data_IF_515678614608
#
_entry.id   IF_515678614608
#
_cell.length_a   1.000
_cell.length_b   1.000
_cell.length_c   1.000
_cell.angle_alpha   90.00
_cell.angle_beta   90.00
_cell.angle_gamma   90.00
#
_symmetry.space_group_name_H-M   'P 1'
#
loop_
_entity.id
_entity.type
_entity.pdbx_description
1 polymer ?
#
# COMPACT_ATOMS: atom_id res chain seq x y z
N UNK A 1 -14.90 -34.12 -6.01
CA UNK A 1 -13.70 -33.17 -5.31
C UNK A 1 -13.49 -32.34 -4.66
N UNK A 2 -14.01 -31.20 -4.82
CA UNK A 2 -13.99 -29.71 -3.84
C UNK A 2 -15.08 -30.03 -2.55
N UNK A 3 -15.61 -31.08 -2.24
CA UNK A 3 -16.01 -31.55 -1.11
C UNK A 3 -15.50 -32.08 -0.11
N UNK A 4 -14.78 -32.53 -0.92
CA UNK A 4 -13.26 -33.68 0.04
C UNK A 4 -12.29 -32.69 0.58
N UNK A 5 -12.14 -31.93 -0.29
CA UNK A 5 -10.88 -30.73 -0.34
C UNK A 5 -11.51 -29.83 0.80
N UNK A 6 -12.27 -29.33 1.11
CA UNK A 6 -13.31 -28.24 2.02
C UNK A 6 -13.16 -29.11 3.47
N UNK A 7 -13.38 -30.34 3.60
CA UNK A 7 -13.68 -31.50 4.84
C UNK A 7 -11.81 -31.44 4.93
N UNK A 8 -11.25 -32.23 3.62
CA UNK A 8 -9.52 -32.01 4.19
C UNK A 8 -9.33 -30.82 5.15
N UNK A 9 -9.85 -29.64 4.79
CA UNK A 9 -9.33 -27.40 5.02
C UNK A 9 -9.82 -27.90 6.48
N UNK A 10 -11.59 -28.17 6.88
CA UNK A 10 -11.91 -28.00 7.94
C UNK A 10 -11.05 -28.88 9.11
N UNK A 11 -10.82 -30.02 8.96
CA UNK A 11 -9.68 -30.51 9.74
C UNK A 11 -8.17 -29.90 10.10
N UNK A 12 -7.69 -29.37 8.70
CA UNK A 12 -6.76 -28.52 9.39
C UNK A 12 -6.77 -27.92 10.07
N UNK A 13 -7.95 -26.81 9.27
CA UNK A 13 -7.93 -25.27 10.12
C UNK A 13 -8.33 -25.37 11.79
N UNK A 14 -8.62 -26.68 12.20
CA UNK A 14 -9.06 -27.28 13.92
C UNK A 14 -8.11 -27.90 14.37
N UNK A 15 -7.14 -28.03 13.85
CA UNK A 15 -5.51 -28.66 14.17
C UNK A 15 -4.07 -28.03 14.14
N UNK A 16 -4.20 -26.70 13.58
CA UNK A 16 -3.16 -25.69 13.30
C UNK A 16 -3.74 -24.27 12.92
N UNK A 17 -4.51 -23.61 13.87
CA UNK A 17 -5.02 -22.52 13.55
C UNK A 17 -4.13 -21.68 12.69
N UNK A 18 -3.25 -21.27 13.81
CA UNK A 18 -2.32 -20.10 13.16
C UNK A 18 -1.65 -20.09 11.96
N UNK A 19 -1.64 -22.00 11.83
CA UNK A 19 -0.88 -21.86 10.82
C UNK A 19 -2.15 -21.91 9.17
N UNK A 20 -3.12 -21.89 9.49
CA UNK A 20 -4.01 -21.68 8.45
C UNK A 20 -4.37 -20.62 8.47
N UNK A 21 -4.58 -19.99 9.35
CA UNK A 21 -4.52 -18.74 9.43
C UNK A 21 -3.32 -17.95 8.52
N UNK A 22 -2.48 -17.94 9.00
CA UNK A 22 -0.97 -17.54 8.23
C UNK A 22 -0.97 -18.22 6.52
N UNK A 23 -1.63 -19.22 5.89
CA UNK A 23 -1.62 -19.71 4.78
C UNK A 23 -2.54 -19.38 3.83
N UNK A 24 -3.95 -18.37 4.39
CA UNK A 24 -5.07 -18.00 4.09
C UNK A 24 -4.41 -16.11 3.65
N UNK A 25 -4.11 -15.82 4.88
CA UNK A 25 -3.24 -14.50 5.18
C UNK A 25 -2.45 -15.10 3.52
N UNK A 26 -1.10 -15.62 3.15
CA UNK A 26 0.05 -15.99 2.28
C UNK A 26 -1.37 -15.98 0.69
N UNK A 27 -1.65 -16.54 0.89
CA UNK A 27 -2.74 -16.88 -0.71
C UNK A 27 -3.67 -15.62 -0.85
N UNK A 28 -3.50 -15.48 0.31
CA UNK A 28 -4.13 -13.39 -0.09
C UNK A 28 -3.84 -12.55 -0.62
N UNK A 29 -2.55 -12.57 -0.13
CA UNK A 29 -1.65 -11.31 0.23
C UNK A 29 -1.03 -11.40 -1.33
N UNK A 30 -0.53 -12.67 -1.97
CA UNK A 30 -0.12 -13.01 -3.20
C UNK A 30 -1.16 -12.73 -4.34
N UNK A 31 -2.32 -12.93 -4.42
CA UNK A 31 -3.45 -12.66 -5.10
C UNK A 31 -3.78 -11.98 -4.69
N UNK A 32 -3.86 -10.52 -4.16
CA UNK A 32 -3.69 -9.06 -4.09
C UNK A 32 -2.64 -8.52 -5.40
N UNK A 33 -1.62 -9.24 -4.81
CA UNK A 33 0.05 -8.91 -5.36
C UNK A 33 -0.15 -9.25 -7.49
N UNK A 34 -0.80 -10.04 -7.19
CA UNK A 34 -0.81 -10.70 -9.16
C UNK A 34 -1.90 -9.97 -9.25
N UNK A 35 -3.12 -10.05 -8.65
CA UNK A 35 -4.09 -8.75 -9.20
C UNK A 35 -3.57 -7.25 -9.15
N UNK A 36 -2.62 -6.99 -8.51
CA UNK A 36 -2.23 -5.34 -8.80
C UNK A 36 -1.43 -5.50 -10.13
N UNK A 37 -0.58 -6.53 -10.19
CA UNK A 37 0.50 -6.78 -11.12
C UNK A 37 -0.04 -6.48 -12.55
N UNK A 38 -1.26 -7.09 -12.48
CA UNK A 38 -2.60 -7.40 -13.52
C UNK A 38 -2.97 -6.04 -14.17
N UNK A 39 -3.63 -5.82 -12.97
CA UNK A 39 -4.28 -4.47 -12.96
C UNK A 39 -3.79 -3.27 -13.53
N UNK A 40 -2.82 -2.67 -13.73
CA UNK A 40 -1.80 -1.82 -14.05
C UNK A 40 -1.47 -1.92 -15.69
N UNK A 41 -1.32 -3.21 -16.20
CA UNK A 41 -1.52 -3.19 -17.71
C UNK A 41 -2.68 -2.84 -17.84
N UNK A 42 -3.88 -3.36 -17.43
CA UNK A 42 -5.47 -3.46 -17.90
C UNK A 42 -5.96 -1.43 -18.11
N UNK A 43 -5.51 -1.32 -16.74
CA UNK A 43 -6.18 0.18 -16.97
C UNK A 43 -5.34 1.25 -17.68
N UNK A 44 -4.08 1.20 -17.99
CA UNK A 44 -3.24 1.61 -19.15
C UNK A 44 -3.80 1.19 -20.16
N UNK A 45 -3.89 0.21 -20.76
CA UNK A 45 -4.18 -0.07 -21.92
C UNK A 45 -5.75 0.20 -22.18
N UNK A 46 -6.68 0.49 -21.36
CA UNK A 46 -7.63 0.97 -21.05
C UNK A 46 -7.76 2.46 -21.24
N UNK A 47 -7.14 3.22 -20.32
CA UNK A 47 -6.84 4.65 -20.24
C UNK A 47 -5.99 5.06 -21.59
N UNK A 48 -5.76 4.26 -22.00
CA UNK A 48 -4.81 4.99 -23.02
C UNK A 48 -5.35 5.41 -24.21
N UNK A 49 -6.92 4.64 -24.36
CA UNK A 49 -7.77 4.65 -25.91
C UNK A 49 -8.84 5.72 -25.75
N UNK A 50 -8.35 6.48 -24.45
CA UNK A 50 -9.35 7.87 -24.09
C UNK A 50 -8.09 9.36 -24.25
N UNK A 51 -9.16 10.38 -24.28
CA UNK A 51 -8.48 11.62 -24.13
C UNK A 51 -7.37 11.96 -23.11
N UNK A 52 -7.80 10.95 -22.10
CA UNK A 52 -7.08 11.39 -20.82
C UNK A 52 -5.45 10.85 -21.39
N UNK A 53 -4.94 10.11 -22.08
CA UNK A 53 -3.56 10.23 -22.64
C UNK A 53 -3.06 11.50 -23.14
N UNK A 54 -3.45 12.46 -23.89
CA UNK A 54 -3.37 13.53 -24.48
C UNK A 54 -3.58 14.28 -23.38
N UNK A 55 -3.82 14.48 -21.74
CA UNK A 55 -4.00 15.11 -21.41
C UNK A 55 -3.12 15.33 -19.84
N UNK A 56 -1.72 15.82 -20.22
CA UNK A 56 -0.87 16.33 -19.08
C UNK A 56 -1.68 16.48 -17.50
N UNK A 57 -0.83 15.39 -16.46
CA UNK A 57 -1.36 15.59 -15.02
C UNK A 57 0.32 16.37 -14.78
N UNK A 58 0.68 16.98 -14.79
CA UNK A 58 2.14 18.10 -13.71
C UNK A 58 1.02 18.88 -12.99
N UNK A 59 1.08 18.06 -11.82
CA UNK A 59 0.65 18.86 -10.73
C UNK A 59 2.00 18.93 -9.69
N UNK A 60 1.81 20.12 -8.89
CA UNK A 60 2.48 20.57 -7.64
C UNK A 60 3.87 20.94 -8.15
N UNK A 61 4.26 22.33 -8.61
CA UNK A 61 5.62 22.24 -9.66
C UNK A 61 6.39 23.11 -7.88
N UNK A 62 7.65 21.95 -8.16
CA UNK A 62 8.38 22.67 -6.66
C UNK A 62 9.56 22.48 -6.92
N UNK A 63 9.96 24.16 -7.44
CA UNK A 63 11.28 24.54 -7.62
C UNK A 63 11.38 23.90 -9.33
N UNK A 64 12.93 23.73 -9.45
CA UNK A 64 13.49 23.33 -10.41
C UNK A 64 14.34 21.93 -10.76
N UNK A 65 14.12 21.23 -11.16
CA UNK A 65 15.13 20.09 -11.59
C UNK A 65 16.78 19.98 -11.45
N UNK A 66 17.44 19.64 -11.85
CA UNK A 66 18.82 19.76 -12.00
C UNK A 66 19.08 20.47 -13.86
N UNK A 67 18.80 20.23 -14.08
CA UNK A 67 18.87 20.87 -15.78
C UNK A 67 17.57 21.86 -15.67
N UNK A 68 17.68 22.60 -14.65
CA UNK A 68 16.82 23.68 -14.94
C UNK A 68 15.13 23.62 -15.47
N UNK A 69 14.62 22.42 -15.65
CA UNK A 69 13.21 22.55 -16.43
C UNK A 69 12.45 22.39 -14.61
N UNK A 70 10.97 22.41 -14.65
CA UNK A 70 10.14 22.70 -13.73
C UNK A 70 10.26 21.72 -13.46
N UNK A 71 10.45 21.12 -11.80
CA UNK A 71 10.06 19.88 -11.01
C UNK A 71 8.46 19.94 -10.29
N UNK A 72 8.08 19.39 -10.91
CA UNK A 72 6.52 18.56 -10.89
C UNK A 72 6.76 17.64 -10.00
N UNK A 73 5.53 17.41 -8.59
CA UNK A 73 5.72 16.66 -7.46
C UNK A 73 4.83 15.02 -8.15
N UNK A 74 4.02 15.53 -9.17
CA UNK A 74 3.06 14.58 -10.40
C UNK A 74 3.63 15.13 -11.32
N UNK A 75 4.42 14.48 -12.24
CA UNK A 75 5.26 14.47 -13.39
C UNK A 75 4.87 13.59 -14.57
N UNK A 76 3.77 13.65 -15.02
CA UNK A 76 3.03 12.70 -16.27
C UNK A 76 2.79 13.45 -17.45
N UNK A 77 3.96 13.78 -18.02
CA UNK A 77 3.46 14.29 -19.49
C UNK A 77 2.51 13.61 -19.93
N UNK A 78 2.03 14.44 -21.41
CA UNK A 78 0.75 13.52 -21.95
C UNK A 78 2.11 12.63 -22.88
N UNK A 79 0.95 11.71 -23.66
CA UNK A 79 2.06 11.02 -24.48
C UNK A 79 1.69 9.32 -24.28
N UNK A 80 2.23 8.71 -24.90
CA UNK A 80 2.69 7.17 -24.54
C UNK A 80 3.56 7.18 -24.21
N UNK A 81 3.94 5.97 -23.26
CA UNK A 81 5.49 5.64 -22.58
C UNK A 81 5.69 4.77 -24.03
N UNK A 82 7.23 4.66 -23.86
CA UNK A 82 7.90 5.26 -23.01
C UNK A 82 8.60 6.83 -24.23
N UNK A 83 7.69 7.32 -24.76
CA UNK A 83 8.03 8.42 -25.95
C UNK A 83 7.71 9.98 -25.11
N UNK A 84 6.68 9.82 -24.04
CA UNK A 84 5.82 10.49 -23.22
C UNK A 84 5.51 10.25 -22.13
N UNK A 85 4.57 10.47 -21.38
CA UNK A 85 4.86 10.15 -19.70
C UNK A 85 3.21 9.87 -18.86
N UNK A 86 2.27 9.18 -19.85
CA UNK A 86 1.33 8.98 -19.64
C UNK A 86 0.28 9.66 -18.93
N UNK A 87 0.80 10.78 -18.96
CA UNK A 87 -0.28 11.50 -19.09
C UNK A 87 -1.79 11.39 -17.87
N UNK A 88 -2.84 11.80 -17.87
CA UNK A 88 -3.81 11.51 -16.77
C UNK A 88 -3.55 10.23 -16.39
N UNK A 89 -4.18 9.26 -17.49
CA UNK A 89 -4.35 8.16 -18.02
C UNK A 89 -3.24 7.21 -17.10
N UNK A 90 -2.15 7.32 -17.23
CA UNK A 90 -1.78 6.45 -16.51
C UNK A 90 -1.48 7.12 -14.96
N UNK A 91 -1.09 8.02 -14.54
CA UNK A 91 -2.18 8.62 -12.84
C UNK A 91 -2.85 7.65 -12.42
N UNK A 92 -4.02 7.86 -13.64
CA UNK A 92 -5.29 7.25 -12.96
C UNK A 92 -4.85 5.52 -12.99
N UNK A 93 -4.87 5.09 -13.95
CA UNK A 93 -4.14 3.73 -13.76
C UNK A 93 -3.53 3.34 -12.46
N UNK A 94 -2.41 3.77 -12.11
CA UNK A 94 -1.70 3.75 -11.12
C UNK A 94 -2.64 4.08 -10.01
N UNK A 95 -3.38 5.13 -9.41
CA UNK A 95 -4.00 5.31 -8.16
C UNK A 95 -5.22 4.54 -8.13
N UNK A 96 -6.11 4.16 -9.12
CA UNK A 96 -7.27 3.45 -9.01
C UNK A 96 -6.43 1.81 -8.86
N UNK A 97 -5.89 1.58 -9.39
CA UNK A 97 -4.72 0.29 -9.03
C UNK A 97 -4.89 0.10 -7.66
N UNK A 98 -3.92 1.06 -6.93
CA UNK A 98 -3.49 1.01 -5.62
C UNK A 98 -5.29 1.39 -4.72
N UNK A 99 -5.01 1.94 -5.10
CA UNK A 99 -7.07 2.27 -4.40
C UNK A 99 -7.94 0.59 -4.49
N UNK A 100 -7.95 -0.25 -5.46
CA UNK A 100 -8.47 -1.30 -4.88
C UNK A 100 -7.61 -2.54 -4.42
N UNK A 101 -6.70 -2.28 -4.36
CA UNK A 101 -5.51 -3.18 -3.75
C UNK A 101 -4.86 -2.66 -2.39
N UNK A 102 -5.63 -1.34 -1.88
CA UNK A 102 -6.01 -1.01 -0.77
C UNK A 102 -7.26 -1.38 0.15
N UNK A 103 -8.13 -1.54 -0.42
CA UNK A 103 -9.17 -1.70 -0.19
C UNK A 103 -9.30 -3.12 -0.03
N UNK A 104 -9.33 -4.35 -0.75
CA UNK A 104 -9.05 -5.66 -0.66
C UNK A 104 -7.86 -5.80 0.54
N UNK A 105 -6.52 -5.33 0.61
CA UNK A 105 -5.76 -5.55 1.66
C UNK A 105 -7.00 -5.01 3.27
N UNK A 106 -7.20 -3.85 3.35
CA UNK A 106 -8.38 -4.06 4.48
C UNK A 106 -9.21 -4.33 4.98
N UNK A 107 -10.25 -5.53 4.00
CA UNK A 107 -11.25 -6.27 3.88
C UNK A 107 -10.40 -7.69 3.88
N UNK A 108 -9.27 -8.15 3.98
CA UNK A 108 -7.89 -9.09 3.81
C UNK A 108 -7.69 -9.02 5.88
N UNK A 109 -6.88 -7.72 6.14
CA UNK A 109 -6.45 -7.62 7.48
C UNK A 109 -7.38 -7.99 8.37
N UNK A 110 -8.85 -7.14 7.72
CA UNK A 110 -9.83 -7.43 8.88
C UNK A 110 -9.90 -8.67 8.90
N UNK A 111 -10.74 -9.90 8.03
CA UNK A 111 -11.18 -11.04 8.46
C UNK A 111 -10.78 -11.97 9.04
N UNK A 112 -8.99 -11.65 8.84
CA UNK A 112 -8.12 -12.53 9.25
C UNK A 112 -7.37 -12.29 10.44
N UNK A 113 -7.49 -10.97 10.90
CA UNK A 113 -6.62 -10.73 11.67
C UNK A 113 -7.57 -9.96 12.97
N UNK A 114 -8.64 -9.52 12.79
CA UNK A 114 -9.53 -8.75 13.55
C UNK A 114 -11.08 -9.27 13.81
N UNK A 115 -11.10 -10.31 14.26
CA UNK A 115 -12.10 -10.60 14.79
C UNK A 115 -12.81 -9.97 15.68
N UNK A 116 -12.70 -8.99 16.15
CA UNK A 116 -13.59 -7.79 17.19
C UNK A 116 -13.98 -6.28 16.63
N UNK A 117 -15.24 -6.08 17.19
CA UNK A 117 -15.63 -5.33 17.29
C UNK A 117 -15.15 -3.56 17.37
N UNK A 118 -13.85 -3.17 16.72
CA UNK A 118 -13.73 -2.04 15.96
C UNK A 118 -14.68 -1.34 14.81
N UNK A 119 -15.17 -0.13 14.76
CA UNK A 119 -16.00 0.43 13.81
C UNK A 119 -15.51 0.18 12.41
N UNK A 120 -15.88 -0.37 11.64
CA UNK A 120 -14.52 -0.63 10.36
C UNK A 120 -15.10 0.52 9.43
N UNK A 121 -15.93 1.30 9.51
CA UNK A 121 -15.56 2.99 8.91
C UNK A 121 -14.86 3.74 9.50
N UNK A 122 -14.24 3.96 10.58
CA UNK A 122 -13.39 4.45 11.41
C UNK A 122 -11.95 3.84 10.70
N UNK A 123 -11.65 2.93 10.47
CA UNK A 123 -10.37 2.17 10.17
C UNK A 123 -10.24 2.37 8.79
N UNK A 124 -11.23 2.56 8.12
CA UNK A 124 -11.39 2.63 6.31
C UNK A 124 -11.06 3.96 6.21
N UNK A 125 -11.56 4.69 6.96
CA UNK A 125 -11.44 5.92 6.67
C UNK A 125 -9.93 6.68 6.57
N UNK A 126 -9.04 5.80 8.12
CA UNK A 126 -8.06 6.55 8.60
C UNK A 126 -7.24 5.58 7.46
N UNK A 127 -7.10 4.31 6.79
CA UNK A 127 -6.40 3.46 6.08
C UNK A 127 -6.39 4.38 4.81
N UNK A 128 -7.71 4.89 4.21
CA UNK A 128 -7.70 5.93 2.88
C UNK A 128 -6.76 7.03 3.00
N UNK A 129 -7.21 7.99 4.39
CA UNK A 129 -6.06 8.61 4.70
C UNK A 129 -4.49 9.13 4.71
N UNK A 130 -4.02 7.77 5.30
CA UNK A 130 -2.67 6.80 5.10
C UNK A 130 -2.53 6.71 3.59
N UNK A 131 -3.38 6.56 2.62
CA UNK A 131 -2.90 5.71 1.17
C UNK A 131 -2.29 7.36 0.94
N UNK A 132 -4.03 8.08 0.81
CA UNK A 132 -3.73 9.85 0.32
C UNK A 132 -2.21 10.16 0.66
N UNK A 133 -2.16 10.65 2.02
CA UNK A 133 -0.89 11.80 2.69
C UNK A 133 0.51 10.82 2.32
N UNK A 134 0.57 9.06 2.21
CA UNK A 134 2.02 8.53 1.20
C UNK A 134 1.82 8.43 0.02
N UNK A 135 0.75 8.78 -0.60
CA UNK A 135 0.54 9.07 -2.46
C UNK A 135 1.35 10.78 -2.58
N UNK A 136 1.17 11.59 -1.49
CA UNK A 136 1.70 12.95 -1.79
C UNK A 136 3.12 12.99 -0.96
N UNK A 137 3.14 12.70 -0.26
CA UNK A 137 4.77 12.39 0.34
C UNK A 137 5.76 11.16 -0.38
N UNK A 138 5.20 10.42 -0.71
CA UNK A 138 6.31 9.41 -1.54
C UNK A 138 6.46 10.27 -3.21
N UNK A 139 5.65 11.17 -3.86
CA UNK A 139 5.87 11.53 -4.92
C UNK A 139 7.05 12.71 -4.91
N UNK A 140 6.27 13.34 -3.60
CA UNK A 140 7.65 14.83 -3.15
C UNK A 140 8.91 13.90 -2.93
N UNK A 141 8.92 12.86 -2.19
CA UNK A 141 10.11 12.44 -2.17
C UNK A 141 10.84 11.41 -3.48
N UNK A 142 9.92 11.16 -4.10
CA UNK A 142 10.67 10.43 -5.57
C UNK A 142 11.31 11.47 -6.23
N UNK A 143 11.19 13.12 -6.49
CA UNK A 143 11.54 14.04 -6.89
C UNK A 143 12.97 14.14 -6.38
N UNK A 144 13.03 14.49 -5.43
CA UNK A 144 14.46 14.26 -4.41
C UNK A 144 15.74 13.53 -4.86
N UNK A 145 15.08 12.04 -4.38
CA UNK A 145 15.66 11.16 -4.86
C UNK A 145 15.75 10.18 -6.11
N UNK A 146 14.80 10.24 -6.77
CA UNK A 146 15.07 8.80 -7.81
C UNK A 146 15.97 9.69 -9.06
N UNK A 147 16.21 11.03 -9.27
CA UNK A 147 17.32 11.01 -10.63
C UNK A 147 18.73 10.84 -10.02
N UNK A 148 18.72 11.31 -8.99
CA UNK A 148 20.53 10.92 -8.54
C UNK A 148 20.47 9.61 -7.65
N UNK A 149 19.74 9.21 -7.30
CA UNK A 149 19.83 7.44 -7.32
C UNK A 149 20.29 6.65 -8.81
N UNK A 150 19.46 6.74 -9.67
CA UNK A 150 19.62 6.21 -10.46
C UNK A 150 20.30 6.53 -11.56
N UNK A 151 20.94 7.55 -11.56
CA UNK A 151 22.13 8.51 -12.33
C UNK A 151 23.63 8.33 -11.36
N UNK A 152 23.29 7.77 -10.15
CA UNK A 152 24.29 6.98 -9.49
C UNK A 152 24.79 5.71 -9.78
N UNK A 153 23.43 4.57 -9.76
CA UNK A 153 23.66 3.25 -9.79
C UNK A 153 24.09 3.40 -11.66
N UNK A 154 23.72 3.64 -12.29
CA UNK A 154 23.50 3.26 -13.67
C UNK A 154 24.79 4.26 -14.37
N UNK A 155 24.67 5.75 -14.35
CA UNK A 155 26.12 6.36 -14.55
C UNK A 155 27.06 6.41 -13.91
N UNK A 156 27.35 6.70 -12.47
CA UNK A 156 28.22 6.47 -11.67
C UNK A 156 28.78 4.98 -11.44
N UNK A 157 27.86 4.07 -11.10
CA UNK A 157 28.42 2.97 -11.32
C UNK A 157 28.88 2.10 -12.31
N UNK A 158 28.33 2.76 -13.36
CA UNK A 158 28.30 2.09 -14.30
C UNK A 158 27.83 0.58 -15.05
N UNK A 159 26.81 0.22 -13.67
CA UNK A 159 25.60 -1.52 -13.76
C UNK A 159 24.77 -1.14 -14.90
N UNK A 160 24.68 -0.26 -15.90
CA UNK A 160 23.59 -0.30 -16.72
C UNK A 160 22.28 -0.67 -16.36
N UNK A 161 21.63 -2.21 -16.97
CA UNK A 161 20.45 -2.75 -16.23
C UNK A 161 20.44 -3.31 -15.31
N UNK A 162 21.93 -3.33 -15.13
CA UNK A 162 21.78 -3.97 -12.85
C UNK A 162 21.76 -2.21 -12.52
N UNK A 163 22.06 -1.62 -12.93
CA UNK A 163 21.87 -0.40 -11.96
C UNK A 163 20.53 0.22 -11.99
N UNK A 164 19.55 0.16 -12.35
CA UNK A 164 18.16 0.31 -13.41
C UNK A 164 17.10 -0.42 -11.62
N UNK A 165 17.86 -1.77 -12.05
CA UNK A 165 17.08 -2.70 -10.38
C UNK A 165 17.45 -2.51 -9.26
N UNK A 166 18.79 -2.50 -9.12
CA UNK A 166 19.24 -1.74 -7.79
C UNK A 166 18.94 -0.37 -7.11
N UNK A 167 18.92 0.69 -8.41
CA UNK A 167 17.76 1.42 -8.19
C UNK A 167 16.55 1.49 -7.92
N UNK A 168 15.83 0.76 -8.61
CA UNK A 168 14.46 0.18 -8.45
C UNK A 168 14.16 -0.01 -6.80
N UNK A 169 15.20 -1.60 -6.36
CA UNK A 169 14.90 -2.15 -5.05
C UNK A 169 15.10 -0.75 -3.92
N UNK A 170 15.98 0.42 -4.37
CA UNK A 170 16.14 1.08 -3.26
C UNK A 170 14.73 1.45 -3.26
N UNK A 171 14.32 2.00 -4.29
CA UNK A 171 12.96 3.36 -4.56
C UNK A 171 11.72 2.10 -3.77
N UNK A 172 11.98 1.31 -3.50
CA UNK A 172 11.09 0.30 -2.99
C UNK A 172 11.24 0.42 -1.71
N UNK A 173 12.52 0.18 -1.34
CA UNK A 173 12.96 0.20 0.34
C UNK A 173 12.56 1.77 1.12
N UNK A 174 12.96 2.55 0.18
CA UNK A 174 12.37 4.18 0.66
C UNK A 174 11.08 4.26 0.61
N UNK A 175 10.23 4.09 -0.32
CA UNK A 175 8.46 3.94 -0.48
C UNK A 175 8.36 2.92 1.11
N UNK A 176 8.73 1.53 1.23
CA UNK A 176 8.31 1.29 2.32
C UNK A 176 8.35 1.93 3.72
N UNK A 177 9.65 2.37 3.70
CA UNK A 177 10.01 3.51 4.63
C UNK A 177 9.15 4.67 5.22
N UNK A 178 8.85 4.83 4.23
CA UNK A 178 7.86 6.44 4.14
C UNK A 178 5.95 5.59 4.46
N UNK A 179 6.00 4.47 4.40
CA UNK A 179 4.68 4.03 4.46
C UNK A 179 4.37 3.52 5.90
N UNK A 180 5.56 3.22 6.12
CA UNK A 180 5.93 2.67 7.73
C UNK A 180 5.86 3.75 8.41
N UNK A 181 6.62 4.89 8.29
CA UNK A 181 6.39 5.90 9.21
C UNK A 181 5.08 6.90 9.21
N UNK A 182 4.20 6.41 7.97
CA UNK A 182 2.76 7.53 8.30
C UNK A 182 1.90 6.24 8.92
N UNK A 183 1.82 5.34 8.40
CA UNK A 183 1.03 3.83 9.39
C UNK A 183 1.23 3.57 10.62
N UNK A 184 2.43 4.40 10.98
CA UNK A 184 2.52 4.30 12.53
C UNK A 184 1.79 4.83 13.39
N UNK A 185 1.88 6.26 13.35
CA UNK A 185 0.76 7.44 14.33
C UNK A 185 -0.60 7.02 13.62
N UNK A 186 -0.85 6.86 12.88
CA UNK A 186 -2.18 6.13 12.05
C UNK A 186 -2.71 4.98 13.38
N UNK A 187 -1.99 4.43 12.93
CA UNK A 187 -2.03 2.67 13.84
C UNK A 187 -1.92 3.04 15.47
N UNK A 188 -1.58 3.73 16.24
CA UNK A 188 -1.60 4.58 17.29
C UNK A 188 -2.91 5.37 18.02
N UNK A 189 -3.69 5.74 16.79
CA UNK A 189 -4.93 6.33 16.71
C UNK A 189 -6.20 5.25 16.45
N UNK A 190 -5.87 4.56 15.77
CA UNK A 190 -7.05 3.37 15.44
C UNK A 190 -6.42 2.25 16.79
N UNK A 191 -5.43 1.84 16.95
CA UNK A 191 -5.47 0.88 18.02
C UNK A 191 -5.92 0.98 19.50
N UNK A 192 -5.20 2.78 19.93
CA UNK A 192 -6.27 3.41 21.25
C UNK A 192 -7.00 3.53 21.42
N UNK A 193 -8.18 3.49 20.70
CA UNK A 193 -9.83 3.38 20.94
C UNK A 193 -10.17 1.70 21.74
N UNK A 194 -8.97 0.84 21.69
CA UNK A 194 -9.43 -0.42 21.60
C UNK A 194 -9.37 -0.66 23.27
N UNK A 195 -9.02 -0.21 23.66
CA UNK A 195 -7.98 -0.61 25.34
C UNK A 195 -9.07 -0.26 26.38
N UNK A 196 -9.89 0.89 26.26
CA UNK A 196 -10.17 1.86 27.19
C UNK A 196 -11.69 1.71 27.99
N UNK A 197 -12.49 0.57 27.42
CA UNK A 197 -13.36 0.12 27.97
C UNK A 197 -13.47 -1.48 28.77
N UNK A 198 -12.35 -1.79 29.40
CA UNK A 198 -12.81 -3.02 30.84
C UNK A 198 -13.18 -2.00 32.00
N UNK A 199 -14.27 -2.35 32.79
CA UNK A 199 -14.29 -1.45 34.12
C UNK A 199 -13.45 -2.48 35.09
N UNK A 200 -12.77 -1.56 35.47
CA UNK A 200 -12.10 -1.98 36.85
C UNK A 200 -13.31 -2.64 37.59
N UNK A 201 -13.13 -3.94 37.58
CA UNK A 201 -14.40 -5.03 38.87
C UNK A 201 -13.65 -4.18 39.67
N UNK A 202 -14.31 -3.73 40.78
CA UNK A 202 -13.89 -3.20 41.94
C UNK A 202 -13.48 -4.45 42.69
N UNK A 203 -12.76 -4.89 43.29
CA UNK A 203 -11.97 -5.66 44.17
C UNK A 203 -12.91 -6.06 45.17
N UNK A 204 -13.35 -7.42 45.26
CA UNK A 204 -14.13 -7.93 46.14
C UNK A 204 -13.70 -7.91 47.42
N UNK A 205 -14.61 -7.60 48.22
CA UNK A 205 -14.19 -7.29 49.48
C UNK A 205 -13.76 -8.51 50.69
N UNK A 206 -12.44 -9.06 50.57
CA UNK A 206 -11.94 -9.77 51.20
C UNK A 206 -12.74 -10.31 52.74
N UNK A 207 -13.43 -11.45 52.20
CA UNK A 207 -14.05 -12.31 53.40
C UNK A 207 -13.61 -12.67 54.41
N UNK A 208 -13.43 -12.16 55.55
CA UNK A 208 -12.51 -12.32 56.41
C UNK A 208 -13.45 -14.13 56.77
N UNK A 209 -12.70 -15.11 56.78
CA UNK A 209 -13.32 -16.14 57.06
C UNK A 209 -13.50 -16.11 58.92
N UNK A 210 -14.51 -17.06 59.14
CA UNK A 210 -14.78 -16.85 60.66
C UNK A 210 -13.83 -18.16 61.13
N UNK A 211 -12.49 -18.16 62.16
CA UNK A 211 -12.42 -18.57 63.52
C UNK A 211 -11.45 -17.61 64.04
#
# INVERSE_FOLDING_TARGET
MLKSVGKAWNRFVERRPGFAQFLMFFVFSNAVTVLQLALMPLFRAWFNQTWLLHTDFQRLAVGSNVDGSQYYMFDYPAGEFPAGGGGLAYFMAVQITLAIAQIINFFLQRNITFKSNTSPWIAAMWYFIAYVVITFIAAAAQGFYKAPVYQFFIDTLDWGSTGETAADVLTMVIYAGISFWVFFPIFKVIFKRVQDDEPLVPAEPATAGPA
#
